data_IF_330649397270
#
_entry.id   IF_330649397270
#
_cell.length_a   1.000
_cell.length_b   1.000
_cell.length_c   1.000
_cell.angle_alpha   90.00
_cell.angle_beta   90.00
_cell.angle_gamma   90.00
#
_symmetry.space_group_name_H-M   'P 1'
#
loop_
_entity.id
_entity.type
_entity.pdbx_description
1 polymer ?
#
# COMPACT_ATOMS: atom_id res chain seq x y z
N UNK A 1 69.26 33.78 -57.81
CA UNK A 1 67.99 33.35 -56.53
C UNK A 1 66.37 34.04 -57.20
N UNK A 2 65.58 32.56 -57.47
CA UNK A 2 64.20 32.57 -57.38
C UNK A 2 63.44 32.79 -55.91
N UNK A 3 62.92 33.68 -55.78
CA UNK A 3 61.42 34.26 -54.80
C UNK A 3 60.50 33.70 -55.30
N UNK A 4 60.18 31.94 -55.52
CA UNK A 4 58.96 31.83 -56.09
C UNK A 4 57.90 32.56 -54.67
N UNK A 5 57.07 33.36 -55.23
CA UNK A 5 56.61 33.98 -54.81
C UNK A 5 54.79 32.90 -55.03
N UNK A 6 54.59 32.15 -54.30
CA UNK A 6 53.21 30.96 -54.28
C UNK A 6 52.32 32.29 -53.77
N UNK A 7 52.04 32.97 -55.30
CA UNK A 7 50.51 33.45 -55.68
C UNK A 7 49.63 32.10 -55.71
N UNK A 8 48.63 31.99 -54.48
CA UNK A 8 47.62 31.31 -54.68
C UNK A 8 46.63 32.19 -55.53
N UNK A 9 46.16 31.38 -56.45
CA UNK A 9 45.28 31.62 -57.08
C UNK A 9 43.93 32.48 -56.55
N UNK A 10 43.32 32.88 -57.43
CA UNK A 10 41.83 33.33 -56.69
C UNK A 10 40.96 32.28 -56.77
N UNK A 11 40.89 31.74 -57.83
CA UNK A 11 40.34 30.34 -57.45
C UNK A 11 40.59 28.94 -56.20
N UNK A 12 41.59 28.74 -55.88
CA UNK A 12 42.12 28.16 -54.64
C UNK A 12 41.51 28.83 -53.37
N UNK A 13 41.47 29.78 -53.08
CA UNK A 13 40.93 30.94 -52.17
C UNK A 13 39.22 30.89 -52.12
N UNK A 14 39.09 30.83 -52.94
CA UNK A 14 37.27 30.92 -53.24
C UNK A 14 37.02 29.14 -53.13
N UNK A 15 37.88 28.24 -52.81
CA UNK A 15 37.55 26.67 -52.79
C UNK A 15 37.85 26.24 -51.75
N UNK A 16 38.44 27.27 -51.01
CA UNK A 16 39.01 26.83 -49.53
C UNK A 16 37.31 27.59 -48.37
N UNK A 17 37.16 28.79 -49.16
CA UNK A 17 36.07 29.61 -48.30
C UNK A 17 35.11 28.90 -48.57
N UNK A 18 34.84 28.08 -49.55
CA UNK A 18 33.56 27.09 -49.80
C UNK A 18 33.68 26.11 -49.26
N UNK A 19 34.70 25.02 -48.67
CA UNK A 19 34.28 23.88 -48.08
C UNK A 19 34.37 24.27 -46.41
N UNK A 20 35.28 25.42 -45.92
CA UNK A 20 35.14 25.95 -44.48
C UNK A 20 33.76 26.00 -43.86
N UNK A 21 32.94 26.80 -45.20
CA UNK A 21 31.53 27.13 -44.76
C UNK A 21 30.28 26.13 -45.30
N UNK A 22 30.82 24.76 -46.07
CA UNK A 22 30.22 23.60 -45.77
C UNK A 22 30.58 22.88 -44.63
N UNK A 23 31.17 23.11 -44.05
CA UNK A 23 31.60 22.46 -42.93
C UNK A 23 31.09 22.97 -41.80
N UNK A 24 31.13 24.43 -41.56
CA UNK A 24 30.39 25.28 -40.66
C UNK A 24 29.15 24.86 -40.55
N UNK A 25 28.34 24.83 -42.13
CA UNK A 25 27.03 24.62 -41.82
C UNK A 25 26.49 23.31 -41.74
N UNK A 26 27.47 21.99 -41.79
CA UNK A 26 27.43 20.54 -41.01
C UNK A 26 27.51 20.47 -39.44
N UNK A 27 28.17 21.44 -39.02
CA UNK A 27 28.58 21.42 -37.97
C UNK A 27 27.42 22.22 -36.51
N UNK A 28 27.17 23.14 -37.37
CA UNK A 28 25.85 23.74 -36.61
C UNK A 28 24.43 23.03 -37.15
N UNK A 29 24.09 22.26 -38.32
CA UNK A 29 23.16 21.45 -37.91
C UNK A 29 23.32 20.76 -37.24
N UNK A 30 24.27 19.72 -36.77
CA UNK A 30 24.44 18.48 -36.01
C UNK A 30 24.25 19.11 -34.23
N UNK A 31 24.83 20.34 -34.19
CA UNK A 31 24.40 20.97 -33.03
C UNK A 31 23.52 21.29 -32.55
N UNK A 32 22.91 22.08 -33.48
CA UNK A 32 21.24 22.29 -33.41
C UNK A 32 20.41 20.74 -33.35
N UNK A 33 20.70 19.65 -33.82
CA UNK A 33 19.87 18.60 -33.69
C UNK A 33 20.47 17.91 -32.05
N UNK A 34 20.99 18.65 -32.20
CA UNK A 34 21.72 17.36 -30.91
C UNK A 34 20.83 18.57 -29.56
N UNK A 35 20.77 20.12 -29.57
CA UNK A 35 20.03 20.64 -28.91
C UNK A 35 18.83 20.52 -28.94
N UNK A 36 17.99 20.03 -29.64
CA UNK A 36 16.75 19.72 -29.85
C UNK A 36 16.32 18.39 -29.22
N UNK A 37 16.85 17.47 -29.47
CA UNK A 37 17.34 16.09 -28.80
C UNK A 37 17.14 16.12 -27.11
N UNK A 38 18.41 17.09 -26.88
CA UNK A 38 18.05 17.18 -25.08
C UNK A 38 16.96 17.94 -24.82
N UNK A 39 16.42 18.90 -25.65
CA UNK A 39 14.90 19.58 -25.17
C UNK A 39 13.49 18.44 -25.07
N UNK A 40 13.84 17.74 -26.04
CA UNK A 40 12.80 16.62 -26.28
C UNK A 40 13.35 16.04 -24.91
N UNK A 41 14.51 15.17 -24.05
CA UNK A 41 15.07 14.39 -23.17
C UNK A 41 14.36 15.31 -21.80
N UNK A 42 14.43 16.76 -22.02
CA UNK A 42 14.11 17.86 -20.38
C UNK A 42 12.69 17.60 -20.51
N UNK A 43 12.18 17.66 -21.89
CA UNK A 43 10.31 17.54 -21.91
C UNK A 43 10.11 16.57 -21.40
N UNK A 44 10.57 15.29 -21.55
CA UNK A 44 10.33 13.86 -20.78
C UNK A 44 10.53 13.60 -19.70
N UNK A 45 11.55 14.45 -19.25
CA UNK A 45 12.11 14.10 -17.31
C UNK A 45 10.95 15.14 -16.83
N UNK A 46 10.55 16.14 -17.53
CA UNK A 46 9.64 17.07 -16.57
C UNK A 46 8.23 16.35 -16.55
N UNK A 47 7.85 15.64 -17.82
CA UNK A 47 6.40 14.90 -17.60
C UNK A 47 6.59 13.82 -16.43
N UNK A 48 7.51 12.96 -16.54
CA UNK A 48 8.04 12.23 -15.69
C UNK A 48 8.23 12.45 -14.17
N UNK A 49 8.44 13.50 -13.85
CA UNK A 49 8.59 14.18 -12.72
C UNK A 49 7.06 14.77 -12.20
N UNK A 50 6.69 15.00 -13.28
CA UNK A 50 4.81 15.55 -12.69
C UNK A 50 3.91 14.13 -12.37
N UNK A 51 4.31 12.68 -13.28
CA UNK A 51 4.14 11.75 -12.98
C UNK A 51 4.09 11.31 -11.95
N UNK A 52 5.30 10.85 -11.11
CA UNK A 52 5.82 10.77 -9.57
C UNK A 52 5.43 11.81 -8.57
N UNK A 53 5.25 12.94 -8.87
CA UNK A 53 4.48 13.95 -7.83
C UNK A 53 3.36 13.28 -7.77
N UNK A 54 2.15 13.38 -8.82
CA UNK A 54 0.97 12.96 -8.48
C UNK A 54 0.75 11.54 -8.09
N UNK A 55 1.07 10.78 -8.60
CA UNK A 55 1.96 9.06 -7.59
C UNK A 55 1.77 9.54 -6.10
N UNK A 56 3.12 10.74 -6.07
CA UNK A 56 3.35 10.29 -4.05
C UNK A 56 2.35 11.23 -3.48
N UNK A 57 0.92 12.19 -3.89
CA UNK A 57 0.02 13.04 -3.64
C UNK A 57 -1.06 11.66 -3.63
N UNK A 58 -1.25 10.80 -4.28
CA UNK A 58 -1.86 9.76 -4.28
C UNK A 58 -1.70 8.54 -3.15
N UNK A 59 -0.10 8.41 -3.26
CA UNK A 59 0.16 7.20 -2.29
C UNK A 59 0.34 8.22 -0.60
N UNK A 60 0.16 9.61 -0.55
CA UNK A 60 0.04 10.10 0.74
C UNK A 60 -1.70 10.03 1.53
N UNK A 61 -2.39 10.22 0.29
CA UNK A 61 -4.25 9.85 0.47
C UNK A 61 -4.14 8.71 1.01
N UNK A 62 -3.87 7.46 0.38
CA UNK A 62 -4.05 6.08 0.58
C UNK A 62 -3.37 5.46 1.77
N UNK A 63 -2.42 6.36 2.33
CA UNK A 63 -1.73 6.53 3.91
C UNK A 63 -2.67 6.68 4.90
N UNK A 64 -3.32 7.86 4.52
CA UNK A 64 -4.30 8.68 5.45
C UNK A 64 -5.53 7.69 5.61
N UNK A 65 -5.86 6.91 4.38
CA UNK A 65 -7.30 5.79 4.79
C UNK A 65 -6.56 4.84 5.40
N UNK A 66 -5.76 4.13 5.59
CA UNK A 66 -5.00 2.90 5.74
C UNK A 66 -4.98 3.79 7.37
N UNK A 67 -4.11 4.77 7.46
CA UNK A 67 -4.57 5.43 9.05
C UNK A 67 -5.43 4.72 9.80
N UNK A 68 -6.64 5.30 9.11
CA UNK A 68 -8.01 5.34 9.49
C UNK A 68 -8.60 3.53 9.84
N UNK A 69 -8.27 2.83 8.60
CA UNK A 69 -8.28 1.67 8.65
C UNK A 69 -7.91 0.70 10.01
N UNK A 70 -6.37 1.31 10.34
CA UNK A 70 -5.85 0.70 11.50
C UNK A 70 -6.73 1.23 12.81
N UNK A 71 -7.17 2.20 12.75
CA UNK A 71 -7.88 2.86 14.09
C UNK A 71 -9.33 1.86 14.33
N UNK A 72 -9.84 1.90 13.27
CA UNK A 72 -11.37 0.64 12.88
C UNK A 72 -10.86 -0.26 13.66
N UNK A 73 -9.89 -0.75 13.17
CA UNK A 73 -9.34 -2.50 13.57
C UNK A 73 -8.78 -2.72 15.04
N UNK A 74 -8.28 -1.78 15.33
CA UNK A 74 -8.29 -1.30 17.17
C UNK A 74 -9.57 -1.36 18.03
N UNK A 75 -10.43 -0.16 17.23
CA UNK A 75 -12.12 -0.37 18.02
C UNK A 75 -12.55 -1.83 18.04
N UNK A 76 -12.44 -2.38 17.45
CA UNK A 76 -12.69 -3.84 17.07
C UNK A 76 -12.32 -5.32 17.75
N UNK A 77 -10.75 -5.12 17.72
CA UNK A 77 -10.15 -5.49 18.92
C UNK A 77 -10.77 -5.30 20.25
N UNK A 78 -10.59 -4.18 19.98
CA UNK A 78 -11.19 -3.84 21.95
C UNK A 78 -12.73 -4.41 22.35
N UNK A 79 -13.32 -4.04 21.49
CA UNK A 79 -15.12 -4.47 21.34
C UNK A 79 -15.04 -6.15 21.19
N UNK A 80 -13.89 -7.05 20.17
CA UNK A 80 -14.13 -8.17 20.66
C UNK A 80 -13.44 -9.04 21.87
N UNK A 81 -12.75 -8.47 22.44
CA UNK A 81 -12.31 -8.72 23.97
C UNK A 81 -13.36 -8.41 25.18
N UNK A 82 -13.88 -7.54 25.10
CA UNK A 82 -14.97 -7.27 26.01
C UNK A 82 -16.06 -8.03 25.40
N UNK A 83 -16.42 -8.09 24.66
CA UNK A 83 -17.62 -9.26 24.06
C UNK A 83 -16.73 -11.04 24.73
N UNK A 84 -15.61 -11.09 24.23
CA UNK A 84 -15.30 -12.19 25.05
C UNK A 84 -15.21 -12.66 26.54
N UNK A 85 -14.81 -11.60 27.29
CA UNK A 85 -14.81 -11.11 28.49
C UNK A 85 -16.69 -11.36 28.83
N UNK A 86 -17.27 -10.95 28.09
CA UNK A 86 -18.99 -11.05 28.56
C UNK A 86 -19.29 -12.58 28.42
N UNK A 87 -18.67 -13.19 27.33
CA UNK A 87 -19.12 -14.60 26.97
C UNK A 87 -18.78 -15.41 27.96
N UNK A 88 -17.45 -15.02 28.71
CA UNK A 88 -16.92 -15.99 29.92
C UNK A 88 -17.53 -15.96 31.10
N UNK A 89 -17.84 -14.72 31.66
CA UNK A 89 -18.91 -14.26 32.37
C UNK A 89 -20.40 -15.14 32.53
N UNK A 90 -21.07 -15.11 31.21
CA UNK A 90 -22.13 -15.54 31.27
C UNK A 90 -21.69 -17.60 31.36
N UNK A 91 -20.95 -17.59 30.43
CA UNK A 91 -20.73 -19.40 31.04
C UNK A 91 -20.58 -19.36 31.99
N UNK A 92 -20.01 -19.35 33.19
CA UNK A 92 -19.55 -19.30 34.53
C UNK A 92 -21.15 -19.00 35.06
N UNK A 93 -22.19 -17.85 34.79
CA UNK A 93 -23.20 -17.98 35.38
C UNK A 93 -24.24 -19.31 34.93
N UNK A 94 -23.89 -20.03 33.81
CA UNK A 94 -24.53 -21.10 32.92
C UNK A 94 -24.23 -22.10 33.98
N UNK A 95 -22.65 -22.03 34.09
CA UNK A 95 -22.27 -23.09 34.81
C UNK A 95 -22.85 -23.17 36.61
N UNK A 96 -23.00 -22.39 37.12
CA UNK A 96 -23.70 -21.98 38.58
C UNK A 96 -25.40 -22.84 38.61
N UNK A 97 -26.21 -22.51 37.01
CA UNK A 97 -27.47 -22.21 37.02
C UNK A 97 -27.22 -24.14 36.90
N UNK A 98 -26.59 -24.57 36.46
CA UNK A 98 -26.59 -26.07 36.08
C UNK A 98 -25.92 -27.22 37.09
N UNK A 99 -25.44 -26.19 38.05
CA UNK A 99 -24.91 -27.05 39.60
C UNK A 99 -26.26 -27.19 40.55
N UNK A 100 -27.18 -25.50 40.21
CA UNK A 100 -28.26 -25.44 40.78
C UNK A 100 -29.48 -26.29 40.67
N UNK A 101 -29.78 -26.89 39.13
CA UNK A 101 -30.52 -27.78 38.57
C UNK A 101 -29.89 -29.10 38.81
N UNK A 102 -28.86 -29.93 39.21
CA UNK A 102 -28.56 -30.79 39.35
C UNK A 102 -28.51 -30.90 40.65
N UNK A 103 -28.37 -30.49 41.46
CA UNK A 103 -28.20 -30.48 42.81
C UNK A 103 -30.38 -30.42 43.48
N UNK A 104 -30.82 -29.75 42.82
CA UNK A 104 -32.51 -29.91 42.99
C UNK A 104 -33.38 -30.89 42.46
N UNK A 105 -32.20 -31.74 41.11
CA UNK A 105 -32.50 -32.67 40.62
C UNK A 105 -32.35 -33.83 41.66
N UNK A 106 -31.25 -33.96 42.29
CA UNK A 106 -31.15 -34.89 43.41
C UNK A 106 -31.78 -34.71 44.67
N UNK A 107 -32.39 -33.79 45.28
CA UNK A 107 -33.14 -33.56 46.11
C UNK A 107 -34.48 -34.44 45.93
N UNK A 108 -35.12 -33.58 44.27
CA UNK A 108 -36.34 -34.24 44.09
C UNK A 108 -36.16 -36.27 43.73
N UNK A 109 -35.15 -36.51 43.64
CA UNK A 109 -34.90 -38.12 43.10
C UNK A 109 -35.43 -38.58 44.30
N UNK A 110 -34.42 -37.82 45.97
CA UNK A 110 -34.32 -38.61 47.36
C UNK A 110 -35.97 -38.45 47.61
N UNK A 111 -36.75 -37.59 47.45
CA UNK A 111 -37.63 -37.23 47.81
C UNK A 111 -38.63 -38.00 47.64
N UNK A 112 -39.00 -38.30 46.12
CA UNK A 112 -39.20 -39.34 45.53
C UNK A 112 -39.23 -41.11 46.37
N UNK A 113 -37.78 -40.74 46.33
CA UNK A 113 -37.90 -42.73 46.89
C UNK A 113 -38.49 -42.60 48.73
N UNK A 114 -38.08 -41.58 48.87
CA UNK A 114 -38.80 -41.54 50.17
C UNK A 114 -40.50 -41.64 50.52
N UNK A 115 -41.24 -40.84 49.29
CA UNK A 115 -42.17 -41.13 49.59
C UNK A 115 -42.88 -42.48 48.58
N UNK A 116 -42.14 -43.21 47.97
CA UNK A 116 -42.19 -44.71 47.50
C UNK A 116 -42.14 -45.46 48.82
N UNK A 117 -41.13 -45.30 49.79
CA UNK A 117 -41.11 -46.01 51.09
C UNK A 117 -41.79 -45.93 51.86
N UNK A 118 -42.81 -44.54 52.08
CA UNK A 118 -44.10 -44.35 53.04
C UNK A 118 -45.11 -45.14 52.06
N UNK A 119 -45.35 -45.07 50.96
CA UNK A 119 -46.06 -45.56 50.42
C UNK A 119 -46.30 -47.29 50.42
N UNK A 120 -45.10 -47.84 50.19
CA UNK A 120 -44.85 -49.27 50.65
C UNK A 120 -45.15 -49.71 52.24
N UNK A 121 -44.68 -48.99 52.91
CA UNK A 121 -45.29 -49.37 53.88
C UNK A 121 -46.72 -49.07 54.36
N UNK A 122 -47.63 -48.13 53.89
CA UNK A 122 -49.10 -48.46 53.55
C UNK A 122 -49.63 -49.48 52.76
N UNK A 123 -48.85 -50.52 52.44
CA UNK A 123 -49.89 -51.50 51.26
C UNK A 123 -49.72 -52.56 51.91
N UNK A 124 -49.06 -52.43 53.23
CA UNK A 124 -49.11 -53.61 54.58
C UNK A 124 -50.34 -53.64 55.01
#
# INVERSE_FOLDING_TARGET
MMNRSVSEEPSDRLFIAFRLKKIELRYNLVYNLKIHKMQEHVSHVADGVDVIRDATVQLGKENDEIGKDIKNLSDIAQRNEDTVKGTIFFSDEVLGTVNSVTEMSTEVSSSANDMAGVVSHFRM
#
